data_IF_854888362298
#
_entry.id   IF_854888362298
#
_cell.length_a   1.000
_cell.length_b   1.000
_cell.length_c   1.000
_cell.angle_alpha   90.00
_cell.angle_beta   90.00
_cell.angle_gamma   90.00
#
_symmetry.space_group_name_H-M   'P 1'
#
loop_
_entity.id
_entity.type
_entity.pdbx_description
1 polymer ?
#
# COMPACT_ATOMS: atom_id res chain seq x y z
N UNK A 1 -9.44 -6.54 23.25
CA UNK A 1 -8.91 -8.15 23.26
C UNK A 1 -8.81 -8.40 21.88
N UNK A 2 -8.44 -9.91 21.69
CA UNK A 2 -7.53 -10.49 20.36
C UNK A 2 -8.27 -9.39 19.12
N UNK A 3 -7.14 -9.17 18.85
CA UNK A 3 -7.70 -7.85 17.90
C UNK A 3 -6.71 -8.61 16.12
N UNK A 4 -5.53 -9.22 16.43
CA UNK A 4 -5.26 -10.49 14.85
C UNK A 4 -4.50 -11.69 15.72
N UNK A 5 -4.49 -12.44 14.76
CA UNK A 5 -3.73 -13.77 14.98
C UNK A 5 -2.99 -14.52 13.94
N UNK A 6 -1.87 -14.79 13.69
CA UNK A 6 -0.95 -15.32 12.99
C UNK A 6 -1.29 -16.27 13.47
N UNK A 7 -1.36 -17.56 13.20
CA UNK A 7 -1.78 -19.40 13.67
C UNK A 7 -1.18 -20.09 12.58
N UNK A 8 -0.08 -20.02 11.59
CA UNK A 8 0.40 -20.50 10.85
C UNK A 8 1.82 -20.45 9.80
N UNK A 9 2.06 -21.42 9.04
CA UNK A 9 3.18 -21.16 8.05
C UNK A 9 4.77 -22.26 9.34
N UNK A 10 4.97 -21.95 9.99
CA UNK A 10 5.50 -23.01 11.50
C UNK A 10 5.29 -22.53 12.36
N UNK A 11 5.46 -23.32 13.33
CA UNK A 11 4.93 -23.32 15.09
C UNK A 11 5.60 -21.65 15.27
N UNK A 12 7.22 -21.02 14.60
CA UNK A 12 7.70 -20.19 15.22
C UNK A 12 7.10 -18.68 14.68
N UNK A 13 6.06 -19.02 14.03
CA UNK A 13 5.65 -17.75 13.47
C UNK A 13 4.51 -17.04 13.93
N UNK A 14 4.30 -18.34 14.65
CA UNK A 14 2.46 -17.86 15.59
C UNK A 14 2.92 -16.61 16.35
N UNK A 15 1.80 -15.47 16.05
CA UNK A 15 1.89 -14.50 17.41
C UNK A 15 0.23 -14.17 17.42
N UNK A 16 -0.25 -13.74 18.76
CA UNK A 16 -1.43 -13.29 18.54
C UNK A 16 -1.20 -11.61 19.34
N UNK A 17 -1.64 -10.86 18.33
CA UNK A 17 -2.38 -9.21 19.29
C UNK A 17 -3.39 -9.07 19.60
N UNK A 18 -3.46 -8.46 21.11
CA UNK A 18 -4.34 -8.20 22.07
C UNK A 18 -4.15 -6.73 21.81
N UNK A 19 -5.21 -5.84 21.82
CA UNK A 19 -5.62 -4.48 22.38
C UNK A 19 -6.57 -4.13 23.61
N UNK A 20 -6.50 -3.33 24.01
CA UNK A 20 -7.27 -3.04 25.15
C UNK A 20 -8.47 -1.67 24.85
N UNK A 21 -9.33 -2.44 24.19
CA UNK A 21 -10.32 -1.70 23.29
C UNK A 21 -11.38 -0.87 24.36
N UNK A 22 -10.69 -1.10 25.44
CA UNK A 22 -11.89 -0.56 26.93
C UNK A 22 -11.52 0.85 26.66
N UNK A 23 -12.03 1.93 27.86
CA UNK A 23 -11.95 3.31 28.27
C UNK A 23 -10.78 3.68 28.90
N UNK A 24 -10.58 2.40 29.88
CA UNK A 24 -9.36 2.37 30.95
C UNK A 24 -8.51 1.25 30.95
N UNK A 25 -7.39 1.74 31.57
CA UNK A 25 -6.35 0.42 31.74
C UNK A 25 -6.18 -0.65 32.14
N UNK A 26 -5.96 -1.83 31.55
CA UNK A 26 -6.36 -3.35 31.76
C UNK A 26 -5.44 -4.06 32.28
N UNK A 27 -5.39 -4.61 33.49
CA UNK A 27 -4.41 -5.69 34.20
C UNK A 27 -4.07 -6.73 33.38
N UNK A 28 -3.68 -7.48 32.67
CA UNK A 28 -3.80 -8.64 31.95
C UNK A 28 -2.57 -9.43 32.96
N UNK A 29 -1.93 -9.69 33.80
CA UNK A 29 -0.90 -10.23 35.01
C UNK A 29 -2.07 -11.13 34.76
N UNK A 30 -1.63 -12.63 35.04
CA UNK A 30 -2.55 -14.17 35.45
C UNK A 30 -2.81 -14.36 34.40
N UNK A 31 -3.89 -13.64 33.46
CA UNK A 31 -4.05 -13.73 32.34
C UNK A 31 -4.10 -15.29 31.41
N UNK A 32 -4.55 -15.79 30.59
CA UNK A 32 -3.94 -16.88 29.83
C UNK A 32 -4.32 -16.75 28.22
N UNK A 33 -3.50 -16.78 27.57
CA UNK A 33 -3.82 -17.85 26.20
C UNK A 33 -4.05 -19.11 26.09
N UNK A 34 -5.17 -19.89 25.19
CA UNK A 34 -5.01 -21.40 25.49
C UNK A 34 -5.91 -21.78 24.33
N UNK A 35 -5.46 -23.03 23.43
CA UNK A 35 -5.71 -23.22 22.26
C UNK A 35 -6.25 -24.82 22.66
N UNK A 36 -6.53 -25.30 24.18
CA UNK A 36 -7.46 -26.55 24.42
C UNK A 36 -6.60 -27.68 24.98
N UNK A 37 -5.20 -28.13 24.45
CA UNK A 37 -4.56 -28.94 24.65
C UNK A 37 -3.38 -28.23 26.07
N UNK A 38 -3.55 -26.77 25.57
CA UNK A 38 -2.40 -25.75 26.01
C UNK A 38 -2.57 -24.68 26.64
N UNK A 39 -2.02 -23.55 27.03
CA UNK A 39 -1.98 -22.55 28.10
C UNK A 39 -0.64 -21.82 28.22
N UNK A 40 -0.36 -20.16 28.06
CA UNK A 40 0.74 -19.88 28.60
C UNK A 40 0.00 -18.54 29.44
N UNK A 41 0.52 -18.26 30.73
CA UNK A 41 0.21 -17.30 31.48
C UNK A 41 0.77 -16.00 30.88
N UNK A 42 0.07 -14.62 31.20
CA UNK A 42 0.54 -13.20 30.79
C UNK A 42 1.39 -12.99 31.73
N UNK A 43 2.91 -12.49 32.05
CA UNK A 43 3.85 -12.07 33.44
C UNK A 43 2.80 -10.96 33.89
N UNK A 44 3.67 -10.58 35.02
CA UNK A 44 3.24 -9.88 35.71
C UNK A 44 3.42 -8.15 35.61
N UNK A 45 2.67 -7.45 35.64
CA UNK A 45 2.68 -6.22 34.92
C UNK A 45 2.66 -5.91 33.67
N UNK A 46 1.67 -6.78 32.71
CA UNK A 46 1.25 -6.46 31.60
C UNK A 46 -0.16 -5.80 31.54
N UNK A 47 0.26 -4.77 31.99
CA UNK A 47 -0.70 -3.21 31.86
C UNK A 47 -0.84 -2.84 30.26
N UNK A 48 -2.06 -2.69 30.41
CA UNK A 48 -2.18 -1.75 28.62
C UNK A 48 -3.31 -0.90 29.15
N UNK A 49 -3.09 0.61 28.93
CA UNK A 49 -3.38 1.85 28.66
C UNK A 49 -4.75 1.39 27.52
N UNK A 50 -6.23 2.50 27.33
CA UNK A 50 -6.77 2.62 26.32
C UNK A 50 -6.48 2.46 25.18
N UNK A 51 -6.52 1.45 24.41
CA UNK A 51 -6.22 1.33 22.77
C UNK A 51 -4.51 0.98 22.67
N UNK A 52 -4.14 0.80 23.73
CA UNK A 52 -2.80 -0.21 23.57
C UNK A 52 -2.49 -1.48 23.43
N UNK A 53 -1.21 -1.95 22.22
CA UNK A 53 -1.66 -3.33 21.97
C UNK A 53 -0.40 -4.12 22.42
N UNK A 54 -0.61 -5.31 22.57
CA UNK A 54 0.51 -6.41 23.36
C UNK A 54 0.33 -7.35 21.92
N UNK A 55 2.04 -7.73 21.55
CA UNK A 55 2.55 -8.75 20.54
C UNK A 55 2.81 -9.69 21.42
N UNK A 56 1.99 -11.09 21.57
CA UNK A 56 2.31 -11.91 22.14
C UNK A 56 2.88 -13.26 20.88
N UNK A 57 4.19 -13.72 21.28
CA UNK A 57 4.62 -15.14 20.16
C UNK A 57 5.89 -16.10 20.87
N UNK A 58 5.94 -16.64 20.20
CA UNK A 58 6.86 -17.83 20.51
C UNK A 58 8.33 -17.80 20.16
N UNK A 59 8.72 -16.72 19.33
CA UNK A 59 9.85 -16.86 18.93
C UNK A 59 9.88 -15.42 17.66
N UNK A 60 10.98 -14.58 18.56
CA UNK A 60 11.52 -12.92 18.46
C UNK A 60 12.16 -13.04 17.18
N UNK A 61 12.89 -13.72 16.54
CA UNK A 61 13.58 -13.44 15.60
C UNK A 61 12.58 -13.84 14.19
N UNK A 62 11.36 -14.50 14.39
CA UNK A 62 11.29 -14.89 13.39
C UNK A 62 9.85 -13.95 13.27
N UNK A 63 9.43 -13.54 14.39
CA UNK A 63 8.27 -12.28 14.56
C UNK A 63 9.03 -11.05 13.87
N UNK A 64 10.54 -10.77 14.03
CA UNK A 64 10.79 -10.04 13.52
C UNK A 64 11.20 -9.90 11.75
N UNK A 65 11.33 -10.57 11.62
CA UNK A 65 11.48 -11.01 9.96
C UNK A 65 9.95 -10.35 9.56
N UNK A 66 8.89 -10.52 10.06
CA UNK A 66 7.23 -10.45 9.77
C UNK A 66 7.17 -9.30 9.97
N UNK A 67 7.62 -8.13 11.12
CA UNK A 67 6.98 -7.30 11.49
C UNK A 67 8.19 -5.93 11.42
N UNK A 68 9.69 -6.44 11.38
CA UNK A 68 10.74 -5.56 11.66
C UNK A 68 10.64 -5.02 13.08
N UNK A 69 10.11 -5.77 14.17
CA UNK A 69 10.24 -5.05 15.63
C UNK A 69 10.36 -6.70 16.45
N UNK A 70 11.21 -6.54 17.68
CA UNK A 70 10.69 -7.34 18.37
C UNK A 70 8.93 -8.06 18.96
N UNK A 71 8.73 -8.76 19.69
CA UNK A 71 7.68 -8.94 20.12
C UNK A 71 7.96 -8.26 21.44
N UNK A 72 6.59 -8.52 21.88
CA UNK A 72 6.39 -7.44 23.65
C UNK A 72 6.33 -8.21 24.44
N UNK A 73 6.25 -9.65 24.24
CA UNK A 73 5.56 -10.91 25.52
C UNK A 73 6.14 -11.85 24.68
N UNK A 74 7.28 -12.29 24.31
CA UNK A 74 7.73 -13.89 24.68
C UNK A 74 7.01 -15.42 24.85
N UNK A 75 6.05 -15.94 24.53
CA UNK A 75 5.57 -17.36 25.08
C UNK A 75 6.57 -18.44 24.87
N UNK A 76 7.71 -18.31 25.59
CA UNK A 76 8.50 -19.29 25.95
C UNK A 76 8.28 -20.45 26.10
N UNK A 77 8.46 -21.19 25.66
CA UNK A 77 8.19 -23.02 26.03
C UNK A 77 7.13 -22.97 26.45
N UNK A 78 5.79 -22.89 26.28
CA UNK A 78 4.47 -23.66 26.26
C UNK A 78 4.66 -24.87 25.50
N UNK A 79 4.99 -26.11 26.60
CA UNK A 79 5.05 -27.05 25.30
C UNK A 79 3.72 -27.66 25.37
N UNK A 80 2.74 -26.83 25.15
CA UNK A 80 1.69 -27.28 24.57
C UNK A 80 0.68 -26.60 23.87
N UNK A 81 1.40 -25.08 24.24
CA UNK A 81 0.08 -24.10 22.97
C UNK A 81 0.70 -23.75 21.79
N UNK A 82 0.19 -23.87 20.93
CA UNK A 82 0.46 -23.99 19.32
C UNK A 82 -0.63 -24.13 18.44
N UNK A 83 -0.73 -22.94 17.45
CA UNK A 83 -1.99 -23.50 16.98
C UNK A 83 -1.58 -23.31 15.49
N UNK A 84 -2.68 -24.59 15.42
CA UNK A 84 -2.85 -25.43 14.17
C UNK A 84 -3.17 -25.11 13.02
N UNK A 85 -2.51 -25.05 11.73
CA UNK A 85 -2.77 -24.03 10.55
C UNK A 85 -3.95 -24.68 10.14
N UNK A 86 -4.25 -25.66 10.35
CA UNK A 86 -5.91 -26.12 9.87
C UNK A 86 -7.26 -25.62 10.63
N UNK A 87 -6.98 -25.45 11.60
CA UNK A 87 -7.82 -24.93 12.52
C UNK A 87 -7.85 -25.04 13.91
N UNK A 88 -8.36 -24.36 14.67
CA UNK A 88 -7.68 -24.42 16.12
C UNK A 88 -9.04 -23.32 16.82
N UNK A 89 -9.08 -23.30 18.28
CA UNK A 89 -9.95 -22.40 19.54
C UNK A 89 -8.70 -21.79 20.06
N UNK A 90 -8.47 -20.53 20.07
CA UNK A 90 -7.71 -19.76 20.84
C UNK A 90 -8.52 -18.89 21.88
N UNK A 91 -8.44 -18.94 23.40
CA UNK A 91 -9.21 -18.93 24.17
C UNK A 91 -8.36 -17.45 25.19
N UNK A 92 -8.69 -16.31 25.20
CA UNK A 92 -8.32 -15.49 26.09
C UNK A 92 -8.72 -15.66 27.27
N UNK A 93 -8.51 -15.80 28.93
CA UNK A 93 -9.46 -15.90 30.04
C UNK A 93 -8.71 -15.24 31.61
N UNK A 94 -9.70 -13.94 32.02
CA UNK A 94 -8.75 -13.66 32.84
C UNK A 94 -8.53 -14.76 33.97
N UNK A 95 -7.54 -13.72 35.15
CA UNK A 95 -7.27 -14.91 36.53
C UNK A 95 -7.84 -15.58 37.17
N UNK A 96 -9.25 -15.36 36.84
CA UNK A 96 -10.31 -16.12 37.60
C UNK A 96 -10.94 -17.40 36.41
N UNK A 97 -10.35 -17.31 35.57
CA UNK A 97 -10.40 -18.18 34.46
C UNK A 97 -12.20 -18.34 33.69
N UNK A 98 -12.19 -16.98 33.92
CA UNK A 98 -13.54 -16.40 33.07
C UNK A 98 -12.52 -16.45 31.68
N UNK A 99 -13.72 -16.83 30.40
CA UNK A 99 -13.40 -16.39 28.99
C UNK A 99 -13.82 -15.03 28.82
N UNK A 100 -12.91 -14.27 28.22
CA UNK A 100 -12.51 -12.70 28.27
C UNK A 100 -12.98 -12.55 26.73
N UNK A 101 -11.97 -13.46 25.38
CA UNK A 101 -12.03 -13.21 24.57
C UNK A 101 -12.18 -14.52 23.82
N UNK A 102 -12.61 -14.68 22.69
CA UNK A 102 -12.11 -15.78 21.84
C UNK A 102 -12.01 -16.11 20.31
N UNK A 103 -11.58 -17.05 19.61
CA UNK A 103 -11.39 -17.44 18.17
C UNK A 103 -11.17 -18.67 17.97
N UNK A 104 -12.23 -19.08 16.80
CA UNK A 104 -12.17 -20.43 16.48
C UNK A 104 -12.57 -20.37 14.72
N UNK A 105 -11.44 -21.34 14.46
CA UNK A 105 -10.98 -21.40 13.03
C UNK A 105 -10.99 -22.16 12.62
N UNK A 106 -10.88 -22.65 11.15
CA UNK A 106 -10.66 -23.71 10.40
C UNK A 106 -11.63 -24.81 10.99
N UNK A 107 -10.47 -26.29 10.68
CA UNK A 107 -11.58 -27.41 10.98
C UNK A 107 -11.45 -27.47 12.29
N UNK A 108 -11.76 -27.22 13.28
CA UNK A 108 -11.81 -27.53 14.54
C UNK A 108 -13.45 -28.18 15.21
N UNK A 109 -13.28 -29.09 16.34
CA UNK A 109 -14.44 -29.64 17.30
C UNK A 109 -14.56 -28.75 18.33
N UNK A 110 -13.84 -28.71 18.93
CA UNK A 110 -13.80 -27.79 20.44
C UNK A 110 -14.46 -26.43 19.65
N UNK A 111 -15.42 -26.09 20.66
CA UNK A 111 -15.95 -24.39 20.76
C UNK A 111 -16.27 -23.83 21.99
N UNK A 112 -15.13 -23.37 22.50
CA UNK A 112 -15.42 -23.10 23.71
C UNK A 112 -16.45 -22.35 24.51
N UNK A 113 -16.86 -22.08 25.53
CA UNK A 113 -18.11 -21.46 25.56
C UNK A 113 -18.13 -19.80 25.64
N UNK A 114 -19.42 -19.74 24.52
CA UNK A 114 -19.92 -18.54 24.50
C UNK A 114 -19.96 -18.35 22.77
N UNK A 115 -18.85 -19.38 22.39
CA UNK A 115 -18.73 -19.44 20.45
C UNK A 115 -20.06 -19.79 20.10
N UNK A 116 -20.21 -19.20 19.06
CA UNK A 116 -21.64 -19.68 18.55
C UNK A 116 -21.55 -19.23 16.64
N UNK A 117 -22.05 -20.45 15.94
CA UNK A 117 -21.63 -20.96 14.36
C UNK A 117 -20.58 -21.60 14.08
N UNK A 118 -20.06 -21.45 13.20
CA UNK A 118 -19.07 -21.96 12.22
C UNK A 118 -17.73 -21.25 12.81
N UNK A 119 -16.84 -21.89 12.90
CA UNK A 119 -15.55 -21.28 12.79
C UNK A 119 -15.21 -20.53 11.59
N UNK A 120 -14.00 -19.60 11.61
CA UNK A 120 -13.54 -18.82 10.78
C UNK A 120 -13.27 -19.48 9.71
N UNK A 121 -13.60 -19.75 8.30
CA UNK A 121 -13.16 -20.34 7.02
C UNK A 121 -11.20 -19.94 7.31
N UNK A 122 -10.43 -21.36 7.36
CA UNK A 122 -9.09 -21.12 6.91
C UNK A 122 -8.84 -21.94 5.57
N UNK A 123 -7.96 -21.20 5.51
CA UNK A 123 -7.11 -21.94 3.74
C UNK A 123 -6.37 -23.64 4.31
N UNK A 124 -6.44 -24.67 3.29
CA UNK A 124 -6.02 -26.31 3.60
C UNK A 124 -4.54 -25.28 3.73
N UNK A 125 -3.60 -24.44 3.61
CA UNK A 125 -2.49 -23.81 4.67
C UNK A 125 -2.95 -22.38 4.60
N UNK A 126 -2.22 -21.76 6.15
CA UNK A 126 -1.89 -20.39 5.92
C UNK A 126 -0.72 -20.26 5.42
N UNK A 127 -1.11 -19.07 4.28
CA UNK A 127 -0.29 -18.36 3.76
C UNK A 127 0.54 -17.36 4.92
N UNK A 128 1.95 -17.20 4.72
CA UNK A 128 2.88 -16.69 5.11
C UNK A 128 2.67 -15.57 5.15
N UNK A 129 2.53 -14.48 6.18
CA UNK A 129 2.23 -13.30 6.53
C UNK A 129 0.74 -12.94 6.94
N UNK A 130 -0.04 -13.62 6.67
CA UNK A 130 -1.48 -13.69 6.68
C UNK A 130 -2.52 -13.70 8.18
N UNK A 131 -2.91 -12.95 8.28
CA UNK A 131 -3.59 -12.82 9.77
C UNK A 131 -4.82 -12.56 9.69
N UNK A 132 -5.64 -13.24 10.54
CA UNK A 132 -7.15 -13.46 11.23
C UNK A 132 -7.14 -11.72 11.88
N UNK A 133 -7.79 -10.92 11.59
CA UNK A 133 -8.12 -9.55 11.88
C UNK A 133 -9.70 -9.76 12.42
N UNK A 134 -10.31 -9.13 13.52
CA UNK A 134 -11.06 -8.11 13.87
C UNK A 134 -11.51 -7.59 13.03
N UNK A 135 -12.82 -7.62 13.04
CA UNK A 135 -13.46 -6.34 12.20
C UNK A 135 -14.61 -5.62 12.37
N UNK A 136 -14.69 -5.99 13.61
CA UNK A 136 -16.19 -5.51 14.46
C UNK A 136 -15.72 -5.24 15.60
N UNK A 137 -15.82 -3.68 15.89
CA UNK A 137 -15.67 -3.27 17.67
C UNK A 137 -16.25 -4.07 18.32
N UNK A 138 -17.30 -5.14 18.21
CA UNK A 138 -18.44 -5.49 19.62
C UNK A 138 -18.05 -6.95 19.40
N UNK A 139 -17.64 -7.74 19.86
CA UNK A 139 -17.06 -9.04 19.56
C UNK A 139 -18.96 -9.74 19.98
N UNK A 140 -18.94 -10.44 19.15
CA UNK A 140 -20.23 -11.19 18.95
C UNK A 140 -20.31 -12.70 19.33
N UNK A 141 -18.84 -13.06 19.40
CA UNK A 141 -18.28 -14.59 19.22
C UNK A 141 -18.89 -15.40 18.03
N UNK A 142 -18.42 -15.27 16.92
CA UNK A 142 -19.11 -15.45 16.07
C UNK A 142 -17.78 -15.44 15.19
N UNK A 143 -17.73 -16.06 13.99
CA UNK A 143 -16.88 -16.17 12.50
C UNK A 143 -17.14 -14.43 12.18
N UNK A 144 -17.94 -13.63 12.24
CA UNK A 144 -18.43 -12.95 11.44
C UNK A 144 -17.91 -11.57 11.93
N UNK A 145 -17.20 -12.07 13.05
CA UNK A 145 -16.34 -11.07 14.01
C UNK A 145 -14.47 -10.85 13.36
N UNK A 146 -14.76 -11.57 12.78
CA UNK A 146 -12.98 -11.90 11.75
C UNK A 146 -13.33 -12.09 10.39
N UNK A 147 -12.12 -11.58 10.14
CA UNK A 147 -11.75 -11.63 8.79
C UNK A 147 -10.80 -11.85 8.80
N UNK A 148 -10.54 -12.86 7.32
CA UNK A 148 -9.38 -14.03 7.39
C UNK A 148 -8.47 -13.67 6.07
N UNK A 149 -6.99 -13.93 5.99
CA UNK A 149 -6.48 -13.97 4.88
C UNK A 149 -6.67 -13.79 3.10
N UNK A 150 -7.08 -12.23 4.02
CA UNK A 150 -6.90 -11.60 2.29
C UNK A 150 -6.15 -10.07 2.63
N UNK A 151 -6.43 -9.30 3.35
CA UNK A 151 -6.29 -8.37 4.29
C UNK A 151 -6.47 -7.84 5.85
N UNK A 152 -5.43 -7.33 6.26
CA UNK A 152 -4.04 -6.93 6.38
C UNK A 152 -3.36 -8.02 6.39
N UNK A 153 -1.76 -7.46 6.28
CA UNK A 153 -0.94 -8.52 6.08
C UNK A 153 0.40 -8.03 7.65
N UNK A 154 1.24 -8.80 7.69
CA UNK A 154 2.23 -8.73 8.61
C UNK A 154 2.94 -7.73 7.64
N UNK A 155 3.92 -6.76 8.47
CA UNK A 155 4.42 -5.76 7.90
C UNK A 155 3.88 -4.66 7.69
N UNK A 156 2.34 -4.62 7.40
CA UNK A 156 1.56 -3.21 7.00
C UNK A 156 2.22 -2.40 8.16
N UNK A 157 2.27 -0.60 7.75
CA UNK A 157 1.62 0.11 8.33
C UNK A 157 0.86 0.29 9.33
N UNK A 158 1.06 0.32 10.56
CA UNK A 158 0.19 0.12 11.45
C UNK A 158 -0.52 1.49 12.01
N UNK A 159 0.31 2.46 11.54
CA UNK A 159 -0.55 3.91 11.77
C UNK A 159 0.35 4.84 10.74
N UNK A 160 -0.92 4.40 9.24
CA UNK A 160 -0.72 5.01 8.27
C UNK A 160 -0.96 6.40 8.36
N UNK A 161 -0.07 7.93 7.82
CA UNK A 161 -0.48 8.84 7.40
C UNK A 161 -1.68 9.56 6.37
N UNK A 162 -2.65 9.80 8.08
CA UNK A 162 -3.88 10.10 7.04
C UNK A 162 -4.20 11.44 6.04
N UNK A 163 -5.17 11.41 5.41
CA UNK A 163 -5.39 12.30 4.39
C UNK A 163 -5.66 13.80 5.01
N UNK A 164 -5.13 14.01 6.27
CA UNK A 164 -4.84 15.30 6.52
C UNK A 164 -4.29 16.23 5.93
N UNK A 165 -5.36 17.32 5.32
CA UNK A 165 -4.45 18.33 4.56
C UNK A 165 -3.39 19.40 5.40
N UNK A 166 -2.00 19.61 4.44
CA UNK A 166 -0.82 20.22 4.96
C UNK A 166 -0.64 21.54 4.24
N UNK A 167 -0.05 22.94 4.58
CA UNK A 167 0.10 23.56 3.57
C UNK A 167 1.47 23.69 2.69
N UNK A 168 1.43 23.90 1.68
CA UNK A 168 2.13 23.72 0.92
C UNK A 168 2.52 24.75 -0.37
N UNK A 169 3.71 24.72 -0.83
CA UNK A 169 3.52 25.96 -2.34
C UNK A 169 3.45 24.18 -3.68
N UNK A 170 2.18 24.28 -4.29
CA UNK A 170 2.50 22.88 -5.38
C UNK A 170 2.57 23.99 -6.86
N UNK A 171 3.38 22.59 -7.32
CA UNK A 171 3.62 22.99 -8.68
C UNK A 171 2.50 21.52 -9.49
N UNK A 172 1.72 21.81 -10.68
CA UNK A 172 0.92 20.48 -10.97
C UNK A 172 1.85 20.56 -12.66
N UNK A 173 1.72 19.04 -13.17
CA UNK A 173 2.74 18.98 -14.76
C UNK A 173 1.82 18.21 -14.91
N UNK A 174 1.56 18.17 -16.96
CA UNK A 174 1.43 17.00 -17.25
C UNK A 174 2.37 16.50 -18.15
N UNK A 175 2.82 14.85 -18.58
CA UNK A 175 3.55 14.72 -19.34
C UNK A 175 2.60 14.04 -20.37
N UNK A 176 3.43 13.93 -21.56
CA UNK A 176 5.14 14.07 -21.75
C UNK A 176 5.23 15.98 -21.59
N UNK A 177 4.18 16.66 -21.83
CA UNK A 177 4.85 17.77 -22.41
C UNK A 177 5.49 18.62 -21.52
N UNK A 178 5.09 18.74 -20.01
CA UNK A 178 6.07 19.16 -18.96
C UNK A 178 7.15 18.63 -17.63
N UNK A 179 6.71 17.56 -18.07
CA UNK A 179 6.85 16.04 -17.03
C UNK A 179 8.30 16.36 -16.87
N UNK A 180 9.14 15.48 -17.95
CA UNK A 180 10.51 15.79 -18.12
C UNK A 180 11.51 17.12 -17.43
N UNK A 181 11.04 18.22 -17.84
CA UNK A 181 11.30 19.59 -17.19
C UNK A 181 10.76 19.83 -15.88
N UNK A 182 10.13 19.34 -15.49
CA UNK A 182 9.61 19.46 -13.65
C UNK A 182 10.30 18.41 -12.90
N UNK A 183 10.48 16.84 -13.67
CA UNK A 183 11.12 15.95 -12.73
C UNK A 183 12.65 16.15 -12.62
N UNK A 184 13.18 16.57 -13.81
CA UNK A 184 14.82 16.68 -14.23
C UNK A 184 15.15 18.16 -13.12
N UNK A 185 14.79 19.36 -12.85
CA UNK A 185 14.93 20.14 -12.02
C UNK A 185 14.69 19.83 -10.49
N UNK A 186 13.45 18.81 -10.58
CA UNK A 186 13.61 18.48 -8.86
C UNK A 186 14.86 17.55 -8.54
N UNK A 187 15.10 16.62 -9.48
CA UNK A 187 16.10 15.90 -9.21
C UNK A 187 17.50 16.74 -9.31
N UNK A 188 17.51 17.55 -9.79
CA UNK A 188 18.71 18.74 -9.72
C UNK A 188 18.68 19.35 -9.15
N UNK A 189 17.43 19.76 -8.48
CA UNK A 189 17.42 20.78 -7.08
C UNK A 189 18.52 20.31 -5.71
N UNK A 190 18.40 18.85 -5.88
CA UNK A 190 19.02 18.00 -4.84
C UNK A 190 20.26 18.59 -4.30
N UNK A 191 20.45 18.72 -2.77
CA UNK A 191 21.76 19.14 -2.27
C UNK A 191 22.00 18.38 -0.88
N UNK A 192 21.37 17.49 -0.42
CA UNK A 192 21.61 16.64 1.04
C UNK A 192 21.11 15.21 0.69
N UNK A 193 19.71 14.97 -0.23
CA UNK A 193 19.53 14.01 0.02
C UNK A 193 18.66 13.43 -1.19
N UNK A 194 18.31 12.64 -1.94
CA UNK A 194 17.00 11.93 -2.88
C UNK A 194 16.70 10.87 -2.60
N UNK A 195 15.70 10.53 -1.58
CA UNK A 195 14.76 9.03 -2.00
C UNK A 195 13.83 9.25 -2.62
N UNK A 196 14.11 7.69 -3.68
CA UNK A 196 13.40 7.35 -4.84
C UNK A 196 12.15 5.80 -4.63
N UNK A 197 11.14 6.45 -4.63
CA UNK A 197 10.28 5.00 -4.47
C UNK A 197 9.25 4.77 -6.15
N UNK A 198 9.66 4.05 -6.20
CA UNK A 198 9.06 3.36 -7.95
C UNK A 198 8.88 1.94 -8.42
N UNK A 199 7.66 1.56 -8.87
CA UNK A 199 7.60 0.51 -9.49
C UNK A 199 8.25 0.65 -11.15
N UNK A 200 8.87 1.74 -11.48
CA UNK A 200 9.47 0.92 -12.34
C UNK A 200 10.33 2.12 -13.16
N UNK A 201 11.47 1.75 -14.10
CA UNK A 201 12.52 3.02 -14.42
C UNK A 201 13.44 2.36 -16.01
N UNK A 202 12.99 3.29 -16.77
CA UNK A 202 13.70 2.59 -17.92
C UNK A 202 14.06 3.73 -18.42
N UNK A 203 14.26 5.45 -18.15
CA UNK A 203 14.23 6.20 -18.82
C UNK A 203 15.97 6.55 -18.39
N UNK A 204 16.83 6.25 -19.65
CA UNK A 204 18.05 6.84 -19.26
C UNK A 204 18.59 8.16 -18.70
N UNK A 205 17.74 8.76 -19.35
CA UNK A 205 17.82 10.73 -19.18
C UNK A 205 17.29 10.81 -17.50
N UNK A 206 16.70 10.35 -17.03
CA UNK A 206 16.42 10.43 -15.54
C UNK A 206 17.51 9.88 -15.15
N UNK A 207 18.23 8.42 -15.53
CA UNK A 207 19.07 7.79 -14.54
C UNK A 207 20.33 8.51 -14.54
N UNK A 208 20.52 9.17 -16.04
CA UNK A 208 21.81 10.13 -15.73
C UNK A 208 21.37 11.41 -14.78
N UNK A 209 20.42 11.89 -14.70
CA UNK A 209 20.03 13.11 -13.80
C UNK A 209 20.64 12.82 -12.06
N UNK A 210 19.83 11.44 -11.93
CA UNK A 210 20.06 11.27 -10.75
C UNK A 210 21.81 10.58 -9.94
N UNK A 211 22.23 9.72 -11.41
CA UNK A 211 23.38 9.64 -11.33
C UNK A 211 24.65 10.44 -11.00
N UNK A 212 24.02 12.08 -11.57
CA UNK A 212 24.77 12.92 -11.44
C UNK A 212 24.78 13.40 -9.69
N UNK A 213 23.78 13.65 -9.30
CA UNK A 213 23.31 14.19 -8.46
C UNK A 213 24.46 13.56 -6.90
N UNK A 214 24.28 11.91 -7.25
CA UNK A 214 25.42 11.18 -6.50
C UNK A 214 26.51 11.63 -6.34
N UNK A 215 27.32 11.58 -7.87
CA UNK A 215 28.40 12.12 -8.30
C UNK A 215 28.88 13.56 -7.49
N UNK A 216 27.86 14.19 -7.44
CA UNK A 216 27.65 15.74 -6.72
C UNK A 216 27.73 15.62 -5.16
N UNK A 217 27.47 14.47 -4.50
CA UNK A 217 27.64 14.14 -2.93
C UNK A 217 26.30 13.83 -2.35
N UNK A 218 24.95 14.20 -3.07
CA UNK A 218 24.38 13.64 -3.02
C UNK A 218 23.62 12.36 -2.52
N UNK A 219 23.23 12.01 -1.28
CA UNK A 219 22.95 10.70 -0.55
C UNK A 219 21.87 10.21 -1.47
N UNK A 220 22.14 9.59 -2.28
CA UNK A 220 20.88 8.87 -3.25
C UNK A 220 20.37 7.55 -3.09
N UNK A 221 18.79 7.58 -2.30
CA UNK A 221 18.51 5.69 -2.40
C UNK A 221 17.44 5.71 -3.35
N UNK A 222 17.35 4.58 -4.19
CA UNK A 222 15.78 4.34 -4.51
C UNK A 222 15.52 2.73 -4.40
N UNK A 223 14.20 2.77 -4.13
CA UNK A 223 13.26 1.46 -3.87
C UNK A 223 12.20 1.36 -5.13
N UNK A 224 12.34 -0.14 -5.64
CA UNK A 224 11.81 -0.18 -6.71
C UNK A 224 11.33 -1.84 -6.63
N UNK A 225 10.20 -1.37 -7.35
CA UNK A 225 9.87 -2.88 -7.49
C UNK A 225 10.57 -4.05 -8.41
N UNK A 226 10.79 -5.18 -8.08
CA UNK A 226 11.52 -5.80 -8.02
C UNK A 226 11.25 -6.91 -9.46
N UNK A 227 9.69 -6.77 -9.62
CA UNK A 227 9.07 -7.81 -10.47
C UNK A 227 7.87 -6.99 -11.36
N UNK A 228 7.77 -5.92 -12.23
CA UNK A 228 6.79 -5.20 -12.31
C UNK A 228 6.58 -6.15 -13.74
N UNK A 229 4.93 -6.33 -13.52
CA UNK A 229 4.09 -6.29 -14.35
C UNK A 229 4.15 -5.61 -16.06
N UNK A 230 4.24 -7.15 -16.93
CA UNK A 230 4.44 -6.58 -18.26
C UNK A 230 5.51 -6.42 -19.20
N UNK A 231 6.68 -6.56 -18.42
CA UNK A 231 8.12 -6.53 -18.51
C UNK A 231 8.32 -8.06 -19.41
N UNK A 232 8.94 -7.33 -20.18
CA UNK A 232 9.68 -8.95 -21.02
C UNK A 232 10.82 -8.89 -20.66
N UNK A 233 11.76 -10.14 -21.13
CA UNK A 233 13.16 -10.23 -20.33
C UNK A 233 14.28 -9.13 -21.22
N UNK A 234 14.01 -8.44 -22.60
CA UNK A 234 15.21 -7.80 -22.97
C UNK A 234 14.44 -6.22 -22.33
N UNK A 235 13.45 -5.48 -21.82
CA UNK A 235 13.26 -4.54 -20.83
C UNK A 235 13.98 -5.08 -19.44
N UNK A 236 13.98 -6.02 -19.11
CA UNK A 236 14.21 -6.59 -17.62
C UNK A 236 15.46 -5.98 -17.87
N UNK A 237 16.65 -7.01 -18.63
CA UNK A 237 18.00 -6.61 -18.99
C UNK A 237 18.55 -5.53 -18.80
N UNK A 238 17.48 -4.51 -19.77
CA UNK A 238 17.89 -3.16 -19.49
C UNK A 238 17.72 -2.25 -18.63
N UNK A 239 16.52 -2.42 -17.96
CA UNK A 239 16.47 -1.96 -16.55
C UNK A 239 17.64 -2.32 -15.60
N UNK A 240 17.65 -3.46 -15.26
CA UNK A 240 18.94 -4.36 -14.06
C UNK A 240 20.26 -3.00 -14.88
N UNK A 241 20.88 -3.28 -16.29
CA UNK A 241 21.54 -2.43 -16.71
C UNK A 241 21.46 -1.21 -16.40
N UNK A 242 20.58 -0.41 -16.09
CA UNK A 242 20.22 0.54 -15.97
C UNK A 242 20.43 1.08 -13.78
N UNK A 243 19.95 -0.08 -13.49
CA UNK A 243 19.96 -0.31 -11.71
C UNK A 243 21.65 -0.44 -11.59
N UNK A 244 22.22 -1.28 -12.74
CA UNK A 244 24.12 -1.42 -12.21
C UNK A 244 24.62 -0.08 -12.46
N UNK A 245 24.41 0.94 -13.23
CA UNK A 245 25.13 1.95 -13.55
C UNK A 245 24.76 2.71 -11.93
N UNK A 246 23.00 3.00 -11.51
CA UNK A 246 23.17 4.00 -10.65
C UNK A 246 24.23 3.31 -9.39
N UNK A 247 24.37 2.14 -8.89
CA UNK A 247 24.71 1.76 -7.86
C UNK A 247 26.42 1.86 -7.73
N UNK A 248 26.45 2.13 -8.93
CA UNK A 248 28.26 2.32 -9.47
C UNK A 248 28.61 3.67 -9.17
N UNK A 249 27.19 4.48 -9.74
CA UNK A 249 27.48 6.12 -9.36
C UNK A 249 27.27 6.89 -7.80
N UNK A 250 26.85 5.55 -7.05
CA UNK A 250 27.50 5.78 -5.81
C UNK A 250 25.78 5.60 -5.04
N UNK A 251 24.38 5.62 -5.50
CA UNK A 251 22.91 6.01 -5.49
C UNK A 251 23.03 4.10 -4.79
N UNK A 252 22.87 4.00 -3.46
CA UNK A 252 22.21 3.12 -2.68
C UNK A 252 21.03 2.11 -3.60
N UNK A 253 20.90 1.19 -3.89
CA UNK A 253 19.68 0.68 -5.21
C UNK A 253 18.94 -0.44 -4.47
N UNK A 254 17.35 -0.51 -3.47
CA UNK A 254 17.22 -1.76 -3.23
C UNK A 254 16.16 -2.00 -4.08
N UNK A 255 15.55 -3.37 -4.02
CA UNK A 255 14.96 -4.08 -5.09
C UNK A 255 13.79 -4.71 -3.66
N UNK A 256 12.33 -4.16 -4.46
CA UNK A 256 11.28 -5.37 -3.47
C UNK A 256 11.72 -6.73 -3.15
N UNK A 257 11.34 -7.40 -2.31
CA UNK A 257 11.65 -8.83 -1.90
C UNK A 257 10.85 -9.70 -3.13
N UNK A 258 10.88 -10.79 -3.57
CA UNK A 258 10.27 -11.57 -4.40
C UNK A 258 9.40 -12.33 -3.73
N UNK A 259 7.92 -12.68 -4.22
CA UNK A 259 7.08 -13.20 -4.36
C UNK A 259 7.54 -14.62 -4.13
N UNK A 260 8.23 -15.42 -3.06
CA UNK A 260 9.48 -16.58 -2.89
C UNK A 260 8.38 -17.50 -1.92
N UNK A 261 7.49 -18.50 -1.95
CA UNK A 261 6.83 -19.11 -0.85
C UNK A 261 7.58 -19.82 -0.24
N UNK A 262 7.33 -19.33 1.20
CA UNK A 262 8.40 -20.39 2.08
C UNK A 262 9.78 -19.26 2.13
N UNK A 263 10.17 -18.44 1.48
CA UNK A 263 11.54 -18.27 1.70
C UNK A 263 11.53 -16.62 1.47
N UNK A 264 10.60 -15.97 0.69
CA UNK A 264 10.23 -14.14 1.28
C UNK A 264 8.65 -13.72 1.86
N UNK A 265 8.79 -13.03 2.70
CA UNK A 265 7.34 -12.31 2.96
C UNK A 265 7.56 -10.73 2.71
N UNK A 266 6.85 -10.85 1.64
CA UNK A 266 6.13 -9.09 1.11
C UNK A 266 4.95 -8.98 1.53
N UNK A 267 5.04 -8.03 2.66
CA UNK A 267 3.75 -7.20 3.10
C UNK A 267 2.76 -6.77 2.00
N UNK A 268 3.42 -6.21 1.05
CA UNK A 268 2.64 -5.82 -0.72
C UNK A 268 2.62 -7.03 -1.21
N UNK A 269 1.53 -6.95 -2.51
CA UNK A 269 1.65 -7.74 -3.44
C UNK A 269 2.26 -6.66 -4.50
N UNK A 270 2.35 -5.52 -4.87
CA UNK A 270 3.33 -4.67 -5.47
C UNK A 270 3.66 -3.58 -5.05
N UNK A 271 4.57 -2.74 -4.99
CA UNK A 271 5.36 -1.19 -5.13
C UNK A 271 4.36 -0.40 -6.03
N UNK A 272 3.62 -0.02 -6.07
CA UNK A 272 2.89 0.89 -7.32
C UNK A 272 2.91 2.23 -6.94
N UNK A 273 3.63 2.74 -5.80
CA UNK A 273 3.98 4.33 -5.77
C UNK A 273 5.19 4.58 -7.09
N UNK A 274 5.04 6.30 -7.33
CA UNK A 274 5.72 6.57 -8.09
C UNK A 274 5.93 7.97 -7.28
N UNK A 275 7.09 8.33 -6.30
CA UNK A 275 7.60 9.72 -6.10
C UNK A 275 9.17 9.52 -5.82
N UNK A 276 8.91 10.80 -5.42
CA UNK A 276 10.73 11.10 -4.69
C UNK A 276 10.53 12.21 -3.67
N UNK A 277 11.47 12.13 -2.61
CA UNK A 277 12.09 13.04 -1.37
C UNK A 277 12.77 13.94 -1.76
N UNK A 278 12.99 15.19 -1.75
CA UNK A 278 14.78 16.08 -2.38
C UNK A 278 14.68 16.91 -1.22
N UNK A 279 15.96 16.81 -0.07
CA UNK A 279 16.10 17.20 0.94
C UNK A 279 15.41 17.53 2.57
N UNK A 280 14.38 16.34 2.75
CA UNK A 280 13.11 16.07 3.16
C UNK A 280 12.02 17.70 3.31
N UNK A 281 12.16 18.04 2.06
CA UNK A 281 11.16 19.16 2.04
C UNK A 281 10.39 19.92 0.48
N UNK A 282 10.94 18.99 -0.51
CA UNK A 282 9.95 19.18 -1.66
C UNK A 282 9.68 17.70 -1.98
N UNK A 283 8.78 17.46 -1.99
CA UNK A 283 7.75 16.03 -2.91
C UNK A 283 7.73 16.03 -3.98
N UNK A 284 7.67 15.32 -4.67
CA UNK A 284 7.30 15.09 -6.05
C UNK A 284 6.56 13.77 -6.47
N UNK A 285 5.39 13.81 -6.56
CA UNK A 285 4.65 12.26 -6.73
C UNK A 285 3.96 12.02 -8.47
N UNK A 286 4.02 11.63 -9.05
CA UNK A 286 3.32 11.11 -10.06
C UNK A 286 2.78 9.73 -11.02
N UNK A 287 1.71 10.10 -11.72
CA UNK A 287 0.87 8.74 -11.90
C UNK A 287 1.60 8.00 -12.93
N UNK A 288 3.02 8.82 -13.62
CA UNK A 288 3.82 7.45 -14.61
C UNK A 288 4.62 7.27 -14.05
N UNK A 289 5.42 5.77 -14.61
CA UNK A 289 6.45 5.26 -14.29
C UNK A 289 7.73 5.97 -14.62
N UNK A 290 8.93 6.53 -14.41
CA UNK A 290 10.32 6.87 -14.59
C UNK A 290 10.77 6.39 -16.21
N UNK A 291 9.75 6.09 -17.32
CA UNK A 291 9.89 5.56 -18.05
C UNK A 291 10.31 6.40 -19.03
N UNK A 292 10.93 6.47 -20.75
CA UNK A 292 11.46 7.30 -21.60
C UNK A 292 9.93 7.52 -22.39
N UNK A 293 9.28 6.75 -22.95
CA UNK A 293 7.55 7.20 -23.04
C UNK A 293 6.53 8.16 -22.16
N UNK A 294 7.01 8.21 -20.60
CA UNK A 294 6.45 9.32 -20.11
C UNK A 294 7.06 10.52 -19.91
N UNK A 295 8.43 10.31 -19.74
CA UNK A 295 9.14 11.72 -19.58
C UNK A 295 10.14 11.86 -20.50
N UNK A 296 9.86 12.20 -21.80
CA UNK A 296 11.08 12.00 -22.84
C UNK A 296 11.64 13.38 -22.75
N UNK A 297 13.39 13.04 -23.15
CA UNK A 297 13.85 14.70 -22.86
C UNK A 297 14.15 15.58 -24.20
N UNK A 298 13.55 14.48 -25.03
CA UNK A 298 13.27 15.18 -26.49
C UNK A 298 12.05 15.92 -27.29
N UNK A 299 11.10 15.82 -25.87
CA UNK A 299 10.06 16.36 -26.25
C UNK A 299 9.01 14.78 -26.38
N UNK A 300 7.53 14.73 -26.73
CA UNK A 300 6.37 13.66 -26.51
C UNK A 300 6.74 13.35 -28.00
N UNK A 301 6.55 11.53 -28.65
CA UNK A 301 5.53 11.57 -29.40
C UNK A 301 4.25 10.85 -29.66
N UNK A 302 4.24 10.45 -30.07
CA UNK A 302 2.13 9.78 -30.46
C UNK A 302 2.47 8.27 -29.46
N UNK A 303 3.56 8.28 -28.98
CA UNK A 303 3.73 6.63 -28.36
C UNK A 303 3.97 7.10 -27.23
N UNK A 304 4.01 8.23 -26.41
CA UNK A 304 4.21 8.87 -24.97
C UNK A 304 2.65 8.74 -24.33
N UNK A 305 3.36 8.29 -23.20
CA UNK A 305 2.13 8.52 -22.10
C UNK A 305 1.71 9.86 -21.41
N UNK A 306 0.37 9.74 -21.34
CA UNK A 306 0.04 10.74 -21.08
C UNK A 306 -0.58 10.86 -19.37
N UNK A 307 -0.24 11.29 -18.59
CA UNK A 307 -0.29 11.65 -16.87
C UNK A 307 0.24 12.74 -16.36
N UNK A 308 0.15 12.85 -15.14
CA UNK A 308 0.22 14.04 -14.40
C UNK A 308 0.99 13.89 -13.27
N UNK A 309 1.93 14.97 -12.61
CA UNK A 309 2.52 14.58 -11.74
C UNK A 309 2.16 16.23 -11.05
N UNK A 310 2.90 16.08 -9.40
CA UNK A 310 2.38 16.84 -8.50
C UNK A 310 4.10 17.51 -7.78
N UNK A 311 4.38 18.60 -7.31
CA UNK A 311 5.26 19.40 -6.89
C UNK A 311 4.51 19.92 -5.51
N UNK A 312 5.18 19.48 -4.18
CA UNK A 312 4.86 20.24 -3.21
C UNK A 312 5.91 20.34 -2.70
N UNK A 313 5.93 21.77 -2.07
CA UNK A 313 7.40 21.77 -0.79
C UNK A 313 6.11 22.18 0.42
N UNK A 314 6.99 20.87 1.53
CA UNK A 314 6.36 20.85 2.64
C UNK A 314 7.12 19.59 3.19
N UNK A 315 7.77 20.57 4.42
CA UNK A 315 8.34 19.50 5.31
C UNK A 315 7.61 18.05 6.07
N UNK A 316 6.44 18.75 6.27
CA UNK A 316 5.22 17.80 6.86
C UNK A 316 4.58 16.71 5.97
N UNK A 317 4.95 16.90 4.96
CA UNK A 317 4.30 16.19 3.52
C UNK A 317 5.80 14.82 3.48
N UNK A 318 6.92 15.34 3.38
CA UNK A 318 7.87 15.20 3.22
C UNK A 318 8.41 14.12 4.24
N UNK A 319 8.61 14.22 5.41
CA UNK A 319 8.46 13.60 6.14
C UNK A 319 7.34 12.21 6.51
N UNK A 320 6.09 12.64 6.52
CA UNK A 320 5.42 11.52 6.09
C UNK A 320 5.62 10.80 5.00
N UNK A 321 5.93 10.69 3.95
CA UNK A 321 6.51 10.44 2.84
C UNK A 321 8.21 9.51 3.02
N UNK A 322 8.83 10.23 3.92
CA UNK A 322 9.86 9.21 4.36
C UNK A 322 9.53 8.31 5.26
N UNK A 323 8.65 8.57 5.97
CA UNK A 323 8.32 7.24 7.55
C UNK A 323 7.86 6.00 6.10
N UNK A 324 7.09 6.45 5.46
CA UNK A 324 6.87 5.47 3.97
C UNK A 324 7.38 4.61 3.38
N UNK A 325 8.94 5.35 3.18
CA UNK A 325 9.70 5.28 2.44
C UNK A 325 10.56 4.16 3.42
N UNK A 326 11.20 4.34 4.69
CA UNK A 326 11.67 3.77 5.36
C UNK A 326 11.02 2.39 6.01
N UNK A 327 10.14 2.73 6.09
CA UNK A 327 8.96 1.33 6.62
C UNK A 327 9.19 0.28 5.44
N UNK A 328 8.99 0.57 4.37
CA UNK A 328 8.98 -0.37 2.82
C UNK A 328 10.47 -0.51 2.87
N UNK A 329 11.11 0.14 3.20
CA UNK A 329 12.82 -0.26 2.61
C UNK A 329 13.39 -1.18 3.58
N UNK A 330 12.62 -1.07 4.95
CA UNK A 330 12.74 -1.83 5.81
C UNK A 330 12.03 -3.33 6.10
N UNK A 331 10.90 -3.22 5.79
CA UNK A 331 9.78 -4.47 6.00
C UNK A 331 9.64 -5.23 4.50
N UNK A 332 9.98 -4.41 3.27
CA UNK A 332 10.00 -5.62 1.86
C UNK A 332 10.71 -5.13 0.91
N UNK A 333 12.04 -4.78 1.12
CA UNK A 333 13.14 -4.73 0.35
C UNK A 333 14.41 -4.88 0.72
N UNK A 334 15.32 -5.67 -0.25
CA UNK A 334 17.07 -6.00 0.14
C UNK A 334 17.51 -4.98 -0.88
N UNK A 335 19.27 -5.09 -0.48
CA UNK A 335 19.78 -4.26 -1.39
C UNK A 335 19.59 -4.63 -3.01
N UNK A 336 19.94 -4.34 -4.26
CA UNK A 336 19.92 -4.64 -5.52
C UNK A 336 22.19 -5.54 -5.42
N UNK A 337 21.84 -6.91 -5.86
CA UNK A 337 23.56 -6.81 -5.98
C UNK A 337 24.23 -6.36 -7.42
N UNK A 338 25.48 -5.91 -7.35
CA UNK A 338 25.66 -5.59 -8.56
C UNK A 338 26.34 -6.26 -9.78
N UNK A 339 26.25 -7.81 -8.87
CA UNK A 339 27.57 -9.16 -9.94
C UNK A 339 26.81 -9.47 -10.91
N UNK A 340 27.26 -9.11 -12.20
CA UNK A 340 27.28 -9.54 -13.34
C UNK A 340 26.20 -8.74 -14.50
N UNK A 341 25.91 -7.97 -13.76
CA UNK A 341 24.71 -6.75 -14.57
C UNK A 341 26.16 -6.03 -15.33
N UNK A 342 25.32 -5.73 -16.92
CA UNK A 342 26.14 -5.01 -17.74
C UNK A 342 25.78 -3.37 -17.51
N UNK A 343 26.47 -2.84 -17.95
CA UNK A 343 26.57 -1.44 -17.78
C UNK A 343 26.22 -0.30 -19.01
N UNK A 344 25.63 0.51 -19.15
CA UNK A 344 25.08 1.18 -20.00
C UNK A 344 25.94 2.58 -19.68
N UNK A 345 26.23 3.35 -20.88
CA UNK A 345 26.77 4.54 -21.32
C UNK A 345 25.85 5.46 -20.84
N UNK A 346 26.32 6.35 -19.43
CA UNK A 346 25.29 7.69 -18.82
C UNK A 346 25.34 8.63 -20.56
N UNK A 347 24.52 9.44 -21.08
CA UNK A 347 24.74 10.72 -21.48
C UNK A 347 24.87 11.40 -20.02
N UNK A 348 25.74 12.84 -21.07
CA UNK A 348 26.03 14.50 -20.10
C UNK A 348 24.16 14.54 -19.63
N UNK A 349 24.04 14.70 -18.41
CA UNK A 349 22.87 15.15 -18.22
C UNK A 349 22.29 16.33 -18.85
N UNK A 350 20.93 16.59 -19.17
CA UNK A 350 20.43 17.49 -19.65
C UNK A 350 19.84 18.75 -18.28
N UNK A 351 20.51 19.74 -18.85
CA UNK A 351 19.87 20.56 -17.28
C UNK A 351 18.42 21.11 -18.07
N UNK A 352 17.52 21.41 -17.87
CA UNK A 352 16.58 22.35 -17.78
C UNK A 352 17.02 23.79 -17.16
N UNK A 353 16.00 24.96 -18.09
CA UNK A 353 16.35 26.32 -17.20
C UNK A 353 14.94 27.06 -16.90
N UNK A 354 13.89 25.61 -17.00
CA UNK A 354 12.78 25.49 -16.32
C UNK A 354 12.46 25.69 -14.79
N UNK A 355 11.75 26.64 -14.33
CA UNK A 355 11.77 26.55 -12.70
C UNK A 355 10.33 26.41 -12.85
N UNK A 356 9.67 25.41 -11.66
CA UNK A 356 8.38 25.55 -11.49
C UNK A 356 7.91 26.87 -11.21
N UNK A 357 6.28 27.27 -10.82
CA UNK A 357 6.29 27.89 -10.34
C UNK A 357 4.78 27.44 -9.56
N UNK A 358 5.48 27.67 -7.71
CA UNK A 358 4.67 26.87 -7.28
C UNK A 358 3.81 28.21 -6.30
N UNK A 359 2.59 27.35 -5.92
CA UNK A 359 1.61 28.67 -5.33
C UNK A 359 0.94 27.63 -4.12
N UNK A 360 0.94 28.42 -3.33
CA UNK A 360 0.03 28.16 -2.13
C UNK A 360 -0.77 27.28 -2.30
N UNK A 361 -1.15 26.42 -1.55
CA UNK A 361 -1.98 25.17 -1.61
C UNK A 361 -1.95 24.08 -0.57
N UNK A 362 -3.10 23.36 -0.16
CA UNK A 362 -3.09 22.52 0.96
C UNK A 362 -2.84 20.92 0.09
N UNK A 363 -2.20 20.05 0.88
CA UNK A 363 -2.03 18.81 0.58
C UNK A 363 -2.25 17.44 1.46
N UNK A 364 -2.84 16.72 1.06
CA UNK A 364 -3.04 15.36 1.69
C UNK A 364 -2.40 14.11 1.16
N UNK A 365 -2.26 13.48 2.40
CA UNK A 365 -1.77 12.25 1.76
C UNK A 365 -2.14 10.84 2.09
N UNK A 366 -2.28 10.16 0.81
CA UNK A 366 -3.46 8.90 1.16
C UNK A 366 -2.37 7.86 0.76
N UNK A 367 -2.05 7.18 1.48
CA UNK A 367 -1.14 5.53 0.98
C UNK A 367 -2.14 4.45 1.43
N UNK A 368 -1.99 3.69 0.35
CA UNK A 368 -2.50 2.75 0.78
C UNK A 368 -1.54 1.34 0.42
N UNK A 369 -2.45 -0.37 1.08
CA UNK A 369 -3.85 -0.41 1.18
C UNK A 369 -4.03 0.31 2.81
N UNK A 370 -3.28 0.47 3.32
CA UNK A 370 -3.54 1.00 4.97
C UNK A 370 -4.22 2.31 5.27
N UNK A 371 -4.48 3.44 4.15
CA UNK A 371 -4.90 4.49 4.62
C UNK A 371 -6.31 4.54 4.00
N UNK A 372 -6.61 3.47 3.47
CA UNK A 372 -7.97 3.12 2.56
C UNK A 372 -9.29 3.52 3.22
N UNK A 373 -9.19 3.19 4.69
CA UNK A 373 -10.11 3.09 5.56
C UNK A 373 -11.09 4.45 5.67
N UNK A 374 -10.60 5.04 7.06
CA UNK A 374 -11.32 6.29 7.19
C UNK A 374 -10.64 6.65 5.78
N UNK A 375 -9.84 7.14 4.71
CA UNK A 375 -9.23 7.49 4.09
C UNK A 375 -9.81 8.06 2.67
N UNK A 376 -10.39 6.86 2.36
CA UNK A 376 -11.20 6.73 1.03
C UNK A 376 -12.91 8.17 1.52
N UNK A 377 -13.07 7.75 2.89
CA UNK A 377 -14.02 8.96 2.87
C UNK A 377 -13.59 10.43 2.88
N UNK A 378 -12.46 10.53 2.82
CA UNK A 378 -11.75 11.76 2.46
C UNK A 378 -11.54 12.06 1.23
N UNK A 379 -10.82 10.83 1.02
CA UNK A 379 -11.23 11.12 -0.96
C UNK A 379 -12.28 11.48 -1.93
N UNK A 380 -13.09 10.63 -1.11
CA UNK A 380 -14.96 10.78 -1.54
C UNK A 380 -15.47 11.99 -1.71
N UNK A 381 -15.12 12.49 -0.18
CA UNK A 381 -15.65 13.83 0.32
C UNK A 381 -15.88 14.92 -0.77
N UNK A 382 -14.86 15.92 -1.19
CA UNK A 382 -14.91 15.82 -2.70
C UNK A 382 -16.31 16.12 -3.86
N UNK A 383 -16.19 14.55 -4.05
CA UNK A 383 -16.94 14.45 -5.11
C UNK A 383 -18.84 14.36 -4.28
N UNK A 384 -18.58 13.76 -2.85
CA UNK A 384 -19.92 13.87 -2.19
C UNK A 384 -20.45 15.46 -2.09
N UNK A 385 -19.55 16.09 -1.87
CA UNK A 385 -20.24 18.15 -1.99
C UNK A 385 -20.23 18.48 -3.00
N UNK A 386 -20.02 18.43 -4.26
CA UNK A 386 -19.90 18.75 -5.81
C UNK A 386 -21.28 18.44 -6.09
N UNK A 387 -21.48 20.15 -6.54
CA UNK A 387 -22.83 20.86 -6.90
C UNK A 387 -22.74 20.87 -8.06
N UNK A 388 -22.49 20.54 -8.64
CA UNK A 388 -22.75 21.10 -10.29
C UNK A 388 -22.27 19.99 -11.72
N UNK A 389 -20.36 19.55 -11.20
CA UNK A 389 -19.68 18.87 -12.46
C UNK A 389 -18.76 17.52 -11.51
N UNK A 390 -18.97 16.57 -12.14
CA UNK A 390 -17.81 15.39 -11.73
C UNK A 390 -17.00 15.22 -12.95
N UNK A 391 -16.11 15.01 -13.27
CA UNK A 391 -15.15 14.65 -14.73
C UNK A 391 -13.98 13.54 -13.81
N UNK A 392 -14.46 12.86 -14.28
CA UNK A 392 -13.55 11.28 -13.47
C UNK A 392 -12.72 10.49 -14.91
N UNK A 393 -11.48 10.58 -14.52
CA UNK A 393 -10.12 9.86 -15.41
C UNK A 393 -9.93 8.71 -15.04
N UNK A 394 -10.09 7.29 -15.22
CA UNK A 394 -9.49 6.37 -14.63
C UNK A 394 -8.74 5.29 -15.56
N UNK A 395 -7.65 3.96 -14.97
CA UNK A 395 -7.19 3.12 -15.81
C UNK A 395 -8.44 2.29 -15.88
N UNK A 396 -8.77 1.80 -14.58
CA UNK A 396 -10.12 0.70 -14.45
C UNK A 396 -10.99 1.27 -13.14
N UNK A 397 -12.04 0.64 -13.88
CA UNK A 397 -13.44 0.93 -12.47
C UNK A 397 -13.68 -0.33 -11.98
N UNK A 398 -13.85 -0.54 -10.82
CA UNK A 398 -14.38 -2.05 -10.31
C UNK A 398 -15.49 -1.00 -9.78
N UNK A 399 -16.55 -1.93 -10.43
CA UNK A 399 -18.06 -1.47 -10.14
C UNK A 399 -18.66 -2.12 -8.97
N UNK A 400 -18.20 -2.90 -8.40
CA UNK A 400 -18.88 -4.17 -7.45
C UNK A 400 -17.68 -4.70 -6.82
N UNK A 401 -17.22 -4.01 -5.24
CA UNK A 401 -16.17 -4.82 -4.53
C UNK A 401 -16.93 -5.39 -3.58
N UNK A 402 -16.74 -6.78 -4.23
CA UNK A 402 -17.69 -8.06 -3.84
C UNK A 402 -19.29 -8.29 -4.01
N UNK A 403 -19.79 -7.73 -2.80
CA UNK A 403 -21.28 -7.96 -3.23
C UNK A 403 -21.93 -6.30 -3.67
N UNK A 404 -21.13 -5.33 -2.71
CA UNK A 404 -21.54 -4.12 -2.59
C UNK A 404 -20.96 -3.32 -4.18
N UNK A 405 -22.03 -2.46 -4.09
CA UNK A 405 -21.23 -1.06 -5.26
C UNK A 405 -19.89 -0.55 -4.59
N UNK A 406 -19.44 -0.65 -5.36
CA UNK A 406 -18.07 0.31 -4.98
C UNK A 406 -17.77 1.77 -4.69
N UNK A 407 -17.65 2.13 -3.28
CA UNK A 407 -17.69 3.53 -2.63
C UNK A 407 -17.54 4.65 -3.84
N UNK A 408 -16.67 4.55 -4.65
CA UNK A 408 -16.92 5.37 -5.45
C UNK A 408 -17.72 5.84 -6.64
N UNK A 409 -18.20 4.33 -7.43
CA UNK A 409 -19.55 3.97 -7.78
C UNK A 409 -20.56 4.78 -6.69
N UNK A 410 -20.92 4.19 -6.08
CA UNK A 410 -22.07 4.54 -5.08
C UNK A 410 -22.03 6.32 -4.95
N UNK A 411 -21.13 6.81 -4.50
CA UNK A 411 -20.86 8.36 -4.82
C UNK A 411 -21.13 9.62 -5.82
N UNK A 412 -20.87 9.03 -7.52
CA UNK A 412 -20.27 9.04 -8.73
C UNK A 412 -22.41 9.11 -9.22
N UNK A 413 -23.38 7.99 -8.47
CA UNK A 413 -24.79 8.03 -8.24
C UNK A 413 -25.08 8.79 -7.66
N UNK A 414 -25.30 8.81 -6.76
CA UNK A 414 -25.56 9.92 -5.64
C UNK A 414 -25.12 11.27 -6.09
N UNK A 415 -24.52 11.64 -6.56
CA UNK A 415 -24.06 13.12 -7.05
C UNK A 415 -25.08 13.01 -8.52
N UNK A 416 -25.12 12.26 -9.58
CA UNK A 416 -26.13 12.17 -10.21
C UNK A 416 -27.53 11.98 -9.58
N UNK A 417 -28.24 11.43 -8.41
CA UNK A 417 -28.90 11.51 -8.50
C UNK A 417 -29.38 12.93 -7.72
N UNK A 418 -28.56 13.82 -7.44
CA UNK A 418 -29.09 15.66 -6.87
C UNK A 418 -28.64 16.17 -8.28
N UNK A 419 -28.27 15.75 -9.43
CA UNK A 419 -28.79 16.65 -10.45
C UNK A 419 -27.36 17.24 -11.07
N UNK A 420 -26.27 16.38 -10.43
CA UNK A 420 -24.63 16.90 -10.90
C UNK A 420 -24.36 16.10 -12.15
N UNK A 421 -23.57 16.86 -12.99
CA UNK A 421 -23.29 16.06 -14.19
C UNK A 421 -21.91 15.66 -14.15
N UNK A 422 -22.06 14.04 -14.34
CA UNK A 422 -20.86 13.16 -14.11
C UNK A 422 -20.27 12.36 -15.57
N UNK A 423 -19.52 13.17 -15.71
CA UNK A 423 -18.11 12.58 -16.88
C UNK A 423 -17.60 11.08 -16.54
N UNK A 424 -17.18 10.66 -17.43
CA UNK A 424 -16.11 9.59 -16.93
C UNK A 424 -15.36 8.91 -17.93
N UNK A 425 -14.28 8.58 -17.98
CA UNK A 425 -13.32 8.22 -19.36
C UNK A 425 -12.19 7.44 -18.66
N UNK A 426 -12.54 5.98 -19.02
CA UNK A 426 -11.64 4.88 -18.72
C UNK A 426 -10.94 4.22 -19.95
N UNK A 427 -9.88 3.72 -19.40
CA UNK A 427 -9.23 3.32 -20.73
C UNK A 427 -9.76 2.04 -20.90
N UNK A 428 -9.48 1.21 -21.95
CA UNK A 428 -10.48 0.08 -22.53
C UNK A 428 -9.62 -1.06 -22.47
N UNK A 429 -8.58 -0.62 -21.65
CA UNK A 429 -8.08 -2.24 -20.74
C UNK A 429 -7.09 -2.85 -22.01
N UNK A 430 -6.08 -3.98 -21.74
CA UNK A 430 -6.07 -4.63 -22.45
C UNK A 430 -6.36 -5.76 -22.62
N UNK A 431 -7.52 -6.32 -21.84
CA UNK A 431 -8.91 -7.16 -22.34
C UNK A 431 -10.05 -6.68 -21.91
N UNK A 432 -10.82 -5.67 -22.53
CA UNK A 432 -12.06 -4.68 -22.39
C UNK A 432 -12.34 -4.87 -21.07
N UNK A 433 -11.55 -4.91 -20.01
CA UNK A 433 -12.08 -4.88 -18.91
C UNK A 433 -13.04 -3.13 -18.56
N UNK A 434 -12.68 -2.11 -19.18
CA UNK A 434 -12.57 -1.13 -18.77
C UNK A 434 -13.85 -0.57 -19.81
N UNK A 435 -14.81 -1.51 -20.86
CA UNK A 435 -15.83 -1.40 -21.40
C UNK A 435 -16.89 -2.21 -20.87
N UNK A 436 -16.89 -3.58 -20.23
CA UNK A 436 -17.17 -4.33 -19.46
C UNK A 436 -18.17 -2.97 -17.71
N UNK A 437 -16.30 -2.60 -17.39
CA UNK A 437 -16.81 -2.05 -15.68
C UNK A 437 -17.80 -0.99 -16.74
N UNK A 438 -17.71 0.46 -17.83
CA UNK A 438 -18.68 1.21 -18.25
C UNK A 438 -20.19 0.66 -18.65
N UNK A 439 -20.17 -0.32 -19.04
CA UNK A 439 -21.85 -1.29 -19.69
C UNK A 439 -22.58 -1.72 -18.63
N UNK A 440 -21.45 -2.09 -16.94
CA UNK A 440 -22.42 -2.73 -15.79
C UNK A 440 -22.66 -1.10 -15.24
N UNK A 441 -21.61 0.00 -15.33
CA UNK A 441 -22.18 1.41 -14.72
C UNK A 441 -23.55 1.79 -15.34
N UNK A 442 -23.79 1.56 -16.62
CA UNK A 442 -24.32 2.36 -17.19
C UNK A 442 -25.89 1.19 -17.30
N UNK A 443 -25.73 0.08 -16.89
CA UNK A 443 -26.43 -0.68 -16.60
C UNK A 443 -27.55 -0.39 -15.16
N UNK A 444 -26.56 -0.25 -13.86
CA UNK A 444 -26.68 0.43 -12.98
C UNK A 444 -27.48 1.86 -12.51
N UNK A 445 -26.48 2.30 -13.20
CA UNK A 445 -27.35 3.71 -13.13
C UNK A 445 -28.87 3.97 -14.22
N UNK A 446 -29.06 2.89 -15.23
CA UNK A 446 -30.29 3.26 -15.88
C UNK A 446 -31.50 2.50 -14.72
N UNK A 447 -30.89 1.30 -14.04
CA UNK A 447 -31.95 1.06 -13.39
C UNK A 447 -32.19 1.92 -11.95
N UNK A 448 -31.31 2.90 -11.45
CA UNK A 448 -32.01 4.08 -10.64
C UNK A 448 -32.35 5.43 -11.71
N UNK A 449 -32.58 4.79 -12.75
CA UNK A 449 -33.39 6.30 -13.59
C UNK A 449 -32.20 7.67 -13.57
N UNK A 450 -30.97 7.09 -13.82
CA UNK A 450 -30.14 8.54 -13.91
C UNK A 450 -29.11 8.56 -15.30
N UNK A 451 -30.08 8.99 -15.99
CA UNK A 451 -29.07 8.94 -17.57
C UNK A 451 -27.94 9.90 -17.78
N UNK A 452 -27.98 10.41 -16.56
CA UNK A 452 -27.29 11.57 -16.19
C UNK A 452 -25.33 11.13 -16.08
N UNK A 453 -25.45 9.98 -16.32
CA UNK A 453 -23.74 9.49 -15.52
C UNK A 453 -23.50 9.12 -17.32
N UNK A 454 -22.55 9.79 -17.69
CA UNK A 454 -21.92 9.60 -18.92
C UNK A 454 -20.58 9.14 -19.03
N UNK A 455 -20.36 7.74 -19.45
CA UNK A 455 -19.21 7.26 -19.37
C UNK A 455 -18.54 7.03 -21.11
N UNK A 456 -17.36 7.32 -20.95
CA UNK A 456 -16.48 6.86 -22.75
C UNK A 456 -15.35 5.76 -22.54
N UNK A 457 -15.01 5.17 -23.14
CA UNK A 457 -13.35 4.87 -23.28
C UNK A 457 -12.71 5.67 -24.31
N UNK A 458 -11.65 5.63 -23.24
CA UNK A 458 -10.46 6.72 -23.88
C UNK A 458 -9.73 6.24 -25.36
N UNK A 459 -10.59 5.24 -26.36
CA UNK A 459 -9.60 4.55 -27.39
C UNK A 459 -10.89 5.39 -28.37
N UNK A 460 -12.54 6.17 -27.82
CA UNK A 460 -13.73 6.56 -28.50
C UNK A 460 -13.51 7.67 -28.88
N UNK A 461 -11.41 8.70 -28.05
CA UNK A 461 -11.68 9.72 -28.03
C UNK A 461 -10.72 10.31 -29.29
N UNK A 462 -10.70 11.23 -30.40
CA UNK A 462 -10.00 11.78 -31.05
C UNK A 462 -8.32 11.99 -30.61
N UNK A 463 -7.91 11.48 -31.14
CA UNK A 463 -6.01 11.20 -30.76
C UNK A 463 -5.77 10.86 -29.38
N UNK A 464 -6.57 9.69 -29.01
CA UNK A 464 -6.39 9.41 -27.73
C UNK A 464 -6.46 7.69 -27.62
N UNK A 465 -5.41 6.84 -27.73
CA UNK A 465 -5.26 5.68 -28.00
C UNK A 465 -5.44 4.41 -26.75
N UNK A 466 -5.31 4.95 -25.26
CA UNK A 466 -4.81 5.04 -23.88
C UNK A 466 -4.86 5.82 -23.09
N UNK A 467 -5.59 5.77 -21.78
CA UNK A 467 -5.42 6.89 -20.99
C UNK A 467 -4.47 5.89 -19.54
N UNK A 468 -3.20 6.12 -19.38
CA UNK A 468 -2.22 5.41 -17.78
C UNK A 468 -3.02 5.84 -16.60
N UNK A 469 -3.59 6.48 -16.51
CA UNK A 469 -4.16 7.28 -15.43
C UNK A 469 -4.13 6.64 -14.13
N UNK A 470 -3.20 6.45 -13.45
CA UNK A 470 -3.21 5.48 -12.41
C UNK A 470 -2.29 5.70 -11.11
N UNK A 471 -2.92 6.16 -10.13
CA UNK A 471 -2.76 7.15 -9.10
C UNK A 471 -3.84 6.79 -7.62
#
# INVERSE_FOLDING_TARGET
MLVAVHPGGAREWEHVILENTGNHPTDLSGWTLGDGEGTWTLPPGSMLAPGERVTVGVNNSAFQLLWGRSLDLVAARARSFCLADRGDSLVLQDEGGRVVDQLVYGVSDEKPPGWSGRPVPTPSSVPWGRLLTRTMVVDTGKAEDWMGWTEPRCGWLEDPPGPTPMSANVSCFTTPEKGWEALSWAIGSARRELEIALYDITSLDLVAAVADRARWGVRCRLLLESSPVGSDADERAWRDSLLATLAQEGVEVWLTVPNVKGESHRPYRFHHEKYCVVDASLVVVTTENWCAGSFPADGGSSDSSRGWGMMAESEGLASRLLDVFEHDLRMSARPFEVEGASRVRLPTRRTTSHVPVMRAGECGLLVGPEGWGPGLGHLLSPLRSAGSTIRVELAYLDVWWGWQVSPLVEVLLQAAERGVDVRIVLDPGTDWEGREALEELHGLASSRGLPSIRGVLASDLPGISRTHTKG
#
